data_IF_786484326346
#
_entry.id   IF_786484326346
#
_cell.length_a   1.000
_cell.length_b   1.000
_cell.length_c   1.000
_cell.angle_alpha   90.00
_cell.angle_beta   90.00
_cell.angle_gamma   90.00
#
_symmetry.space_group_name_H-M   'P 1'
#
loop_
_entity.id
_entity.type
_entity.pdbx_description
1 polymer ?
#
# COMPACT_ATOMS: atom_id res chain seq x y z
N UNK A 1 -38.96 3.34 6.00
CA UNK A 1 -38.74 4.48 5.64
C UNK A 1 -37.97 4.21 4.70
N UNK A 2 -38.52 4.89 3.63
CA UNK A 2 -37.76 4.85 2.22
C UNK A 2 -36.38 5.60 2.11
N UNK A 3 -35.60 4.81 1.21
CA UNK A 3 -34.26 5.38 1.40
C UNK A 3 -33.80 5.52 -0.32
N UNK A 4 -34.43 6.94 -1.18
CA UNK A 4 -34.43 6.56 -2.48
C UNK A 4 -32.90 6.84 -2.78
N UNK A 5 -33.40 5.75 -4.13
CA UNK A 5 -32.15 6.12 -5.06
C UNK A 5 -31.85 6.85 -5.75
N UNK A 6 -30.56 7.85 -5.95
CA UNK A 6 -30.10 9.18 -6.29
C UNK A 6 -30.15 9.00 -8.04
N UNK A 7 -30.33 8.76 -8.44
CA UNK A 7 -30.46 8.87 -10.01
C UNK A 7 -29.28 9.94 -10.92
N UNK A 8 -28.10 8.75 -11.24
CA UNK A 8 -26.90 9.66 -11.73
C UNK A 8 -27.23 10.07 -13.19
N UNK A 9 -27.90 10.71 -13.58
CA UNK A 9 -28.15 11.63 -15.02
C UNK A 9 -27.34 11.68 -16.09
N UNK A 10 -27.05 10.84 -17.62
CA UNK A 10 -26.21 10.88 -18.23
C UNK A 10 -26.59 12.12 -18.93
N UNK A 11 -25.93 13.02 -19.76
CA UNK A 11 -25.95 13.67 -20.67
C UNK A 11 -25.61 12.78 -21.90
N UNK A 12 -26.36 13.73 -23.05
CA UNK A 12 -25.56 12.82 -24.14
C UNK A 12 -25.00 13.57 -24.90
N UNK A 13 -23.68 13.59 -25.35
CA UNK A 13 -23.09 14.13 -26.42
C UNK A 13 -23.53 14.12 -28.12
N UNK A 14 -24.08 14.96 -28.36
CA UNK A 14 -24.16 15.34 -29.93
C UNK A 14 -23.30 16.20 -30.35
N UNK A 15 -22.35 15.41 -31.61
CA UNK A 15 -21.99 16.06 -32.16
C UNK A 15 -22.45 15.95 -33.24
N UNK A 16 -23.10 16.95 -34.08
CA UNK A 16 -23.42 17.54 -35.64
C UNK A 16 -21.87 17.93 -36.22
N UNK A 17 -21.42 17.09 -37.15
CA UNK A 17 -20.48 17.58 -38.37
C UNK A 17 -21.97 17.63 -39.64
N UNK A 18 -22.24 19.07 -40.29
CA UNK A 18 -22.12 19.69 -41.35
C UNK A 18 -21.27 19.41 -42.08
N UNK A 19 -21.31 18.66 -43.32
CA UNK A 19 -21.00 18.59 -44.69
C UNK A 19 -20.80 19.75 -45.51
N UNK A 20 -20.17 20.43 -45.91
CA UNK A 20 -20.07 21.77 -46.82
C UNK A 20 -19.49 20.63 -48.25
N UNK A 21 -20.46 20.71 -48.99
CA UNK A 21 -19.99 20.28 -50.19
C UNK A 21 -19.15 21.36 -51.47
N UNK A 22 -18.06 21.65 -51.93
CA UNK A 22 -17.55 21.91 -52.65
C UNK A 22 -16.92 21.22 -53.92
N UNK A 23 -17.34 21.43 -55.16
CA UNK A 23 -16.66 20.83 -56.43
C UNK A 23 -15.35 21.41 -57.01
N UNK A 24 -14.46 20.44 -56.84
CA UNK A 24 -13.46 20.29 -57.85
C UNK A 24 -12.82 19.08 -58.47
N UNK A 25 -12.69 18.42 -59.57
CA UNK A 25 -12.24 17.07 -60.24
C UNK A 25 -10.28 16.90 -59.89
N UNK A 26 -9.79 16.13 -59.30
CA UNK A 26 -8.48 15.88 -59.80
C UNK A 26 -8.52 14.40 -59.67
N UNK A 27 -8.66 13.39 -60.34
CA UNK A 27 -8.37 12.03 -60.60
C UNK A 27 -6.70 11.50 -60.01
N UNK A 28 -6.77 11.52 -59.37
CA UNK A 28 -5.56 10.97 -58.70
C UNK A 28 -5.82 9.01 -58.31
N UNK A 29 -5.01 8.16 -58.75
CA UNK A 29 -5.05 6.91 -58.28
C UNK A 29 -4.05 7.03 -56.74
N UNK A 30 -4.62 7.07 -55.48
CA UNK A 30 -4.23 6.89 -54.68
C UNK A 30 -4.52 5.58 -53.96
N UNK A 31 -3.12 4.74 -53.62
CA UNK A 31 -2.79 3.64 -53.61
C UNK A 31 -3.28 3.88 -51.51
N UNK A 32 -4.07 3.57 -51.51
CA UNK A 32 -5.04 3.25 -49.69
C UNK A 32 -4.23 1.94 -49.54
N UNK A 33 -3.37 2.19 -48.53
CA UNK A 33 -2.54 1.35 -47.97
C UNK A 33 -3.09 1.32 -46.40
N UNK A 34 -4.64 0.30 -46.18
CA UNK A 34 -4.97 0.08 -45.03
C UNK A 34 -3.93 -0.44 -43.86
N UNK A 35 -3.33 0.84 -43.57
CA UNK A 35 -2.70 0.17 -41.90
C UNK A 35 -3.66 -0.85 -41.11
N UNK A 36 -4.27 -1.59 -41.16
CA UNK A 36 -4.79 -2.35 -40.46
C UNK A 36 -4.00 -2.48 -38.77
N UNK A 37 -4.42 -1.53 -38.01
CA UNK A 37 -4.04 -1.52 -36.88
C UNK A 37 -4.65 -2.54 -35.96
N UNK A 38 -3.87 -3.46 -35.63
CA UNK A 38 -4.46 -4.62 -34.23
C UNK A 38 -5.38 -4.28 -33.16
N UNK A 39 -6.96 -3.76 -33.35
CA UNK A 39 -7.32 -3.30 -32.22
C UNK A 39 -6.64 -4.29 -31.35
N UNK A 40 -6.26 -4.08 -29.90
CA UNK A 40 -6.41 -4.33 -28.80
C UNK A 40 -7.92 -4.81 -28.26
N UNK A 41 -8.42 -5.92 -28.31
CA UNK A 41 -9.43 -6.37 -28.07
C UNK A 41 -9.30 -6.55 -26.24
N UNK A 42 -9.84 -5.69 -25.77
CA UNK A 42 -10.13 -5.63 -24.56
C UNK A 42 -10.88 -7.18 -23.95
N UNK A 43 -9.87 -8.06 -23.13
CA UNK A 43 -10.55 -9.75 -22.88
C UNK A 43 -12.09 -9.43 -21.90
N UNK A 44 -13.11 -9.54 -22.16
CA UNK A 44 -14.28 -8.92 -21.54
C UNK A 44 -14.21 -9.40 -20.10
N UNK A 45 -13.84 -8.77 -19.10
CA UNK A 45 -13.56 -9.58 -17.74
C UNK A 45 -15.36 -10.17 -17.34
N UNK A 46 -15.16 -11.41 -17.19
CA UNK A 46 -16.39 -12.33 -16.73
C UNK A 46 -16.86 -11.87 -15.40
N UNK A 47 -17.65 -11.80 -14.52
CA UNK A 47 -18.03 -11.46 -13.00
C UNK A 47 -18.42 -12.35 -12.68
N UNK A 48 -17.52 -13.80 -11.94
CA UNK A 48 -18.05 -14.85 -11.24
C UNK A 48 -18.89 -14.46 -9.80
N UNK A 49 -19.98 -14.63 -9.30
CA UNK A 49 -20.92 -14.90 -8.15
C UNK A 49 -19.95 -16.35 -7.15
N UNK A 50 -19.45 -15.93 -6.53
CA UNK A 50 -18.67 -16.93 -5.71
C UNK A 50 -20.36 -16.52 -4.52
N UNK A 51 -20.75 -17.65 -4.32
CA UNK A 51 -21.72 -17.79 -3.12
C UNK A 51 -20.56 -18.01 -1.93
N UNK A 52 -21.02 -16.97 -1.26
CA UNK A 52 -20.46 -17.38 -0.01
C UNK A 52 -21.59 -18.43 1.49
N UNK A 53 -21.20 -19.57 1.49
CA UNK A 53 -22.16 -20.30 2.42
C UNK A 53 -22.69 -19.57 3.57
N UNK A 54 -23.82 -20.09 4.06
CA UNK A 54 -24.24 -19.62 5.41
C UNK A 54 -23.59 -19.45 6.16
N UNK A 55 -23.24 -18.40 6.91
CA UNK A 55 -22.31 -18.67 8.49
C UNK A 55 -20.59 -18.96 7.83
N UNK A 56 -20.26 -18.25 6.98
CA UNK A 56 -18.84 -18.22 6.91
C UNK A 56 -18.41 -17.29 6.85
N UNK A 57 -18.35 -16.68 7.91
CA UNK A 57 -17.36 -15.71 8.32
C UNK A 57 -16.24 -15.51 9.20
N UNK A 58 -14.82 -15.18 8.66
CA UNK A 58 -13.79 -15.03 9.42
C UNK A 58 -14.08 -13.99 10.72
N UNK A 59 -13.85 -14.23 12.08
CA UNK A 59 -13.20 -13.70 13.06
C UNK A 59 -11.67 -13.86 13.32
N UNK A 60 -11.60 -12.70 12.82
CA UNK A 60 -9.34 -12.45 12.84
C UNK A 60 -9.12 -12.18 14.32
N UNK A 61 -8.23 -12.98 14.76
CA UNK A 61 -7.51 -12.53 16.37
C UNK A 61 -5.75 -12.62 16.13
N UNK A 62 -5.70 -11.09 15.95
CA UNK A 62 -6.19 -9.58 16.18
C UNK A 62 -7.52 -9.65 15.05
N UNK A 63 -8.01 -8.65 15.75
CA UNK A 63 -9.25 -7.83 14.63
C UNK A 63 -8.16 -7.01 13.42
N UNK A 64 -9.02 -6.99 12.10
CA UNK A 64 -8.18 -5.82 11.45
C UNK A 64 -8.34 -4.52 11.76
N UNK A 65 -7.47 -3.52 12.38
CA UNK A 65 -6.72 -2.16 12.78
C UNK A 65 -6.32 -1.29 11.93
N UNK A 66 -6.47 -0.38 12.33
CA UNK A 66 -5.64 1.05 11.73
C UNK A 66 -5.02 1.89 12.56
N UNK A 67 -3.98 1.85 12.83
CA UNK A 67 -3.08 3.20 13.65
C UNK A 67 -2.51 4.14 13.19
N UNK A 68 -2.24 5.44 13.50
CA UNK A 68 -1.12 6.28 13.40
C UNK A 68 -0.64 6.74 14.56
N UNK A 69 0.75 6.37 14.91
CA UNK A 69 1.60 6.54 15.80
C UNK A 69 2.49 7.64 15.72
N UNK A 70 3.23 8.45 16.72
CA UNK A 70 3.98 9.25 16.82
C UNK A 70 5.32 8.53 17.75
N UNK A 71 6.56 8.28 16.84
CA UNK A 71 7.72 7.82 17.45
C UNK A 71 8.85 8.58 17.69
N UNK A 72 9.34 9.17 18.79
CA UNK A 72 9.72 10.21 19.44
C UNK A 72 11.49 9.69 19.21
N UNK A 73 12.45 9.88 18.24
CA UNK A 73 13.79 9.06 18.52
C UNK A 73 14.73 10.22 18.45
N UNK A 74 15.28 10.20 19.96
CA UNK A 74 16.21 10.94 20.27
C UNK A 74 17.31 11.30 19.18
N UNK A 75 18.52 12.01 19.53
CA UNK A 75 19.03 12.74 18.98
C UNK A 75 20.33 11.59 19.45
N UNK A 76 21.33 11.00 18.19
CA UNK A 76 22.27 10.22 18.51
C UNK A 76 21.63 9.16 19.37
N UNK A 77 20.80 8.34 19.02
CA UNK A 77 20.10 7.29 19.63
C UNK A 77 19.18 6.30 18.56
N UNK A 78 18.98 4.75 19.31
CA UNK A 78 18.34 3.83 18.28
C UNK A 78 16.84 3.58 19.16
N UNK A 79 15.90 2.74 18.70
CA UNK A 79 15.03 2.73 18.79
C UNK A 79 14.33 1.35 18.00
N UNK A 80 13.85 0.48 19.06
CA UNK A 80 12.78 -0.51 18.20
C UNK A 80 11.31 -0.36 18.77
N UNK A 81 10.39 -0.30 17.31
CA UNK A 81 8.84 -0.67 17.00
C UNK A 81 8.45 -1.30 16.43
N UNK A 82 7.71 -2.26 17.39
CA UNK A 82 7.50 -3.65 17.12
C UNK A 82 5.77 -3.98 17.01
N UNK A 83 5.61 -5.00 16.37
CA UNK A 83 4.01 -5.35 16.19
C UNK A 83 4.35 -6.81 16.47
N UNK A 84 3.29 -7.37 17.46
CA UNK A 84 3.07 -8.85 17.18
C UNK A 84 2.24 -8.96 16.04
N UNK A 85 2.39 -10.50 15.41
CA UNK A 85 1.62 -10.96 14.23
C UNK A 85 1.82 -12.61 14.38
N UNK A 86 1.05 -13.01 13.86
CA UNK A 86 0.72 -14.33 13.06
C UNK A 86 1.17 -14.29 12.35
N UNK A 87 1.94 -15.96 11.64
CA UNK A 87 2.36 -16.36 10.46
C UNK A 87 0.79 -15.83 9.42
N UNK A 88 1.16 -15.47 8.33
CA UNK A 88 -0.12 -15.16 7.08
C UNK A 88 -0.30 -13.75 7.60
N UNK A 89 -0.23 -13.16 8.51
CA UNK A 89 -1.11 -11.93 8.71
C UNK A 89 -0.73 -11.10 8.29
N UNK A 90 -1.19 -10.12 7.83
CA UNK A 90 -0.78 -8.84 6.69
C UNK A 90 -0.96 -7.76 7.58
N UNK A 91 -0.03 -6.81 7.17
CA UNK A 91 0.04 -5.24 7.62
C UNK A 91 0.35 -4.83 6.63
N UNK A 92 -0.09 -3.18 5.77
CA UNK A 92 0.75 -2.34 5.05
C UNK A 92 0.63 -0.63 5.99
N UNK A 93 1.76 -0.44 5.76
CA UNK A 93 2.83 0.83 6.40
C UNK A 93 2.99 1.76 5.50
N UNK A 94 3.21 2.78 5.93
CA UNK A 94 4.16 4.27 5.55
C UNK A 94 4.24 5.20 7.05
N UNK A 95 5.91 5.65 6.96
CA UNK A 95 6.39 6.67 7.74
C UNK A 95 7.21 7.05 6.93
N UNK A 96 7.14 8.40 7.78
CA UNK A 96 7.52 9.68 7.32
C UNK A 96 8.67 9.93 9.00
N UNK A 97 9.37 10.17 8.57
CA UNK A 97 10.31 11.57 9.80
C UNK A 97 10.13 12.65 9.59
N UNK A 98 9.70 13.27 10.66
CA UNK A 98 9.31 14.76 10.76
C UNK A 98 10.79 15.78 11.87
N UNK A 99 11.25 16.47 11.10
CA UNK A 99 12.18 17.86 11.14
C UNK A 99 13.44 16.85 11.37
N UNK A 100 13.55 16.32 10.49
CA UNK A 100 14.90 15.88 10.14
C UNK A 100 15.99 16.33 8.83
N UNK A 101 16.48 17.25 9.00
CA UNK A 101 17.84 18.29 8.31
C UNK A 101 18.41 16.96 7.42
N UNK A 102 18.57 15.87 7.41
CA UNK A 102 19.34 15.26 6.88
C UNK A 102 19.13 13.91 6.66
N UNK A 103 17.99 13.10 5.62
CA UNK A 103 17.81 11.76 6.30
C UNK A 103 18.66 10.84 5.77
N UNK A 104 19.90 10.36 4.97
CA UNK A 104 20.74 9.85 5.10
C UNK A 104 21.52 9.50 6.68
N UNK A 105 20.87 10.27 7.32
CA UNK A 105 21.88 10.00 8.66
C UNK A 105 20.20 9.55 9.76
N UNK A 106 19.01 9.36 8.69
CA UNK A 106 18.21 8.19 9.07
C UNK A 106 18.97 6.54 9.02
N UNK A 107 18.52 5.47 9.43
CA UNK A 107 18.82 4.20 9.13
C UNK A 107 17.36 3.72 9.75
N UNK A 108 16.77 2.79 8.96
CA UNK A 108 15.78 2.49 9.35
C UNK A 108 15.76 0.57 8.80
N UNK A 109 15.86 -0.01 9.94
CA UNK A 109 15.95 -1.31 9.38
C UNK A 109 14.28 -1.95 9.72
N UNK A 110 13.48 -2.43 8.48
CA UNK A 110 12.36 -3.27 8.81
C UNK A 110 12.71 -4.77 8.43
N UNK A 111 12.15 -5.63 10.03
CA UNK A 111 12.67 -6.76 10.61
C UNK A 111 11.84 -7.52 11.06
N UNK A 112 11.67 -8.81 11.12
CA UNK A 112 10.55 -9.88 12.41
C UNK A 112 12.06 -10.56 13.16
N UNK A 113 11.49 -11.28 14.03
CA UNK A 113 12.13 -12.19 15.09
C UNK A 113 11.00 -12.92 15.57
N UNK A 114 11.56 -14.45 15.85
CA UNK A 114 10.62 -15.18 16.73
C UNK A 114 10.59 -15.16 18.40
N UNK A 115 9.35 -14.83 18.84
CA UNK A 115 9.74 -14.50 20.65
C UNK A 115 10.12 -15.29 20.85
N UNK A 116 11.36 -14.98 22.26
CA UNK A 116 12.46 -15.90 22.77
C UNK A 116 11.70 -16.95 23.90
N UNK A 117 11.44 -18.09 24.05
CA UNK A 117 11.45 -18.89 24.94
C UNK A 117 12.25 -19.41 25.37
N UNK A 118 13.86 -18.61 25.48
CA UNK A 118 14.74 -19.30 26.09
C UNK A 118 16.04 -18.37 26.39
N UNK A 119 17.12 -18.42 26.64
CA UNK A 119 18.23 -17.22 27.00
C UNK A 119 18.83 -17.83 25.41
N UNK A 120 18.46 -18.85 24.10
CA UNK A 120 19.24 -18.56 23.01
C UNK A 120 18.58 -17.49 22.24
N UNK A 121 19.01 -17.07 21.51
CA UNK A 121 18.77 -16.09 20.78
C UNK A 121 17.84 -16.48 19.64
N UNK A 122 16.56 -15.49 19.55
CA UNK A 122 15.70 -15.99 18.49
C UNK A 122 16.01 -15.58 16.94
N UNK A 123 15.42 -16.95 15.82
CA UNK A 123 15.57 -16.45 14.38
C UNK A 123 15.22 -14.86 14.35
N UNK A 124 16.02 -14.51 13.79
CA UNK A 124 15.69 -12.93 13.18
C UNK A 124 16.15 -13.12 11.68
N UNK A 125 14.85 -12.08 10.86
CA UNK A 125 14.54 -12.10 9.18
C UNK A 125 14.96 -10.45 9.15
N UNK A 126 15.57 -10.26 8.27
CA UNK A 126 15.58 -8.86 7.93
C UNK A 126 14.74 -8.49 6.33
N UNK A 127 13.93 -7.60 6.31
CA UNK A 127 13.08 -7.61 5.42
C UNK A 127 13.25 -6.44 4.61
N UNK A 128 14.21 -5.27 4.99
CA UNK A 128 14.50 -4.12 3.92
C UNK A 128 15.51 -3.50 4.86
N UNK A 129 16.45 -2.65 4.91
CA UNK A 129 16.96 -2.16 5.16
C UNK A 129 17.59 -1.07 4.01
N UNK A 130 16.76 0.62 4.95
CA UNK A 130 16.97 1.94 4.01
C UNK A 130 17.58 2.59 4.93
N UNK A 131 18.40 3.73 4.26
CA UNK A 131 18.35 5.05 5.01
C UNK A 131 17.89 6.17 3.92
N UNK A 132 17.27 7.04 4.87
CA UNK A 132 15.89 8.27 4.31
C UNK A 132 15.07 8.40 5.05
N UNK A 133 14.65 9.37 4.86
CA UNK A 133 12.88 10.14 5.77
C UNK A 133 11.64 9.55 5.81
N UNK A 134 11.40 8.45 4.90
CA UNK A 134 10.25 7.97 5.05
C UNK A 134 10.27 6.13 3.70
N UNK A 135 9.57 5.65 4.45
CA UNK A 135 9.45 3.89 3.58
C UNK A 135 8.00 4.31 3.53
N UNK A 136 7.21 3.22 2.67
CA UNK A 136 5.86 2.60 3.19
C UNK A 136 6.38 1.08 1.72
N UNK A 137 5.16 0.16 2.63
CA UNK A 137 5.20 -1.15 1.82
C UNK A 137 4.15 -1.73 2.62
N UNK A 138 4.21 -3.06 2.72
CA UNK A 138 3.56 -4.21 3.57
C UNK A 138 4.19 -5.55 3.46
N UNK A 139 3.81 -5.95 5.17
CA UNK A 139 4.06 -7.73 5.22
C UNK A 139 3.01 -8.29 4.96
N UNK A 140 3.39 -9.98 4.75
CA UNK A 140 2.67 -10.76 5.26
C UNK A 140 3.71 -11.69 5.81
N UNK A 141 3.68 -11.91 7.38
CA UNK A 141 4.03 -12.46 8.56
C UNK A 141 4.51 -13.74 8.07
N UNK A 142 6.13 -13.89 7.69
CA UNK A 142 6.63 -15.25 7.26
C UNK A 142 6.32 -16.21 8.59
N UNK A 143 6.25 -15.74 9.95
CA UNK A 143 6.39 -16.74 11.01
C UNK A 143 5.50 -15.86 12.18
N UNK A 144 4.90 -16.77 12.99
CA UNK A 144 4.82 -15.77 13.94
C UNK A 144 5.89 -15.30 14.91
N UNK A 145 5.59 -14.06 15.60
CA UNK A 145 6.72 -13.28 16.14
C UNK A 145 6.56 -11.71 16.22
N UNK A 146 7.60 -11.21 16.36
CA UNK A 146 7.23 -9.59 16.40
C UNK A 146 7.86 -9.08 14.96
N UNK A 147 7.21 -8.17 14.45
CA UNK A 147 7.82 -7.60 13.24
C UNK A 147 7.34 -6.15 13.58
N UNK A 148 8.55 -5.21 12.69
CA UNK A 148 8.56 -3.90 13.25
C UNK A 148 9.98 -3.38 12.33
N UNK A 149 10.55 -2.12 13.06
CA UNK A 149 11.55 -1.27 12.60
C UNK A 149 12.42 -1.00 13.75
N UNK A 150 13.84 -0.91 13.71
CA UNK A 150 14.38 -0.42 14.27
C UNK A 150 14.90 0.79 13.84
N UNK A 151 14.79 1.89 14.21
CA UNK A 151 14.77 3.29 13.98
C UNK A 151 16.58 3.75 14.83
N UNK A 152 17.45 4.25 13.66
CA UNK A 152 18.38 4.80 14.47
C UNK A 152 18.79 6.41 13.46
N UNK A 153 18.63 7.36 14.88
CA UNK A 153 18.88 8.68 14.49
C UNK A 153 19.92 8.84 14.66
N UNK A 154 21.47 9.57 13.47
CA UNK A 154 22.60 9.42 13.87
C UNK A 154 22.72 10.79 13.32
N UNK A 155 21.43 11.82 14.18
CA UNK A 155 21.57 13.20 13.83
C UNK A 155 21.82 13.86 15.42
N UNK A 156 22.26 15.29 14.78
CA UNK A 156 22.24 15.82 16.77
C UNK A 156 20.98 16.65 17.08
N UNK A 157 19.88 16.11 16.71
CA UNK A 157 18.58 16.46 17.23
C UNK A 157 17.61 15.54 17.27
N UNK A 158 16.83 15.82 18.12
CA UNK A 158 15.66 14.60 18.29
C UNK A 158 14.61 15.18 16.85
N UNK A 159 14.45 13.70 16.10
CA UNK A 159 13.27 13.61 15.20
C UNK A 159 12.24 12.92 15.94
N UNK A 160 11.02 13.07 14.89
CA UNK A 160 9.91 12.25 14.92
C UNK A 160 9.18 11.68 13.92
N UNK A 161 9.23 9.94 14.30
CA UNK A 161 8.67 9.35 12.73
C UNK A 161 7.06 9.41 13.21
N UNK A 162 6.25 9.81 11.90
CA UNK A 162 4.68 9.31 11.89
C UNK A 162 4.60 8.34 11.05
N UNK A 163 4.11 7.36 11.61
CA UNK A 163 3.70 5.80 11.17
C UNK A 163 2.46 5.83 10.84
N UNK A 164 1.66 5.42 10.33
CA UNK A 164 0.73 4.93 10.10
C UNK A 164 0.61 3.60 9.35
N UNK A 165 -0.27 2.73 10.05
CA UNK A 165 -0.51 1.07 9.90
C UNK A 165 -1.65 0.84 9.62
N UNK A 166 -1.75 -0.44 8.92
CA UNK A 166 -3.49 -1.08 8.45
C UNK A 166 -3.12 -2.36 8.67
N UNK A 167 -3.72 -3.38 9.18
CA UNK A 167 -3.52 -4.71 9.12
C UNK A 167 -4.23 -5.83 10.42
N UNK A 168 -3.34 -6.81 10.27
CA UNK A 168 -4.16 -8.06 11.67
C UNK A 168 -2.48 -7.84 12.45
N UNK A 169 -2.43 -7.11 13.68
CA UNK A 169 -1.42 -7.04 14.93
C UNK A 169 -1.54 -6.23 15.89
N UNK A 170 -0.96 -6.85 16.78
CA UNK A 170 -1.15 -6.42 17.87
C UNK A 170 0.04 -5.23 18.55
N UNK A 171 -0.18 -4.31 18.59
CA UNK A 171 0.96 -3.22 19.57
C UNK A 171 1.01 -4.00 20.43
N UNK A 172 2.33 -4.51 21.67
CA UNK A 172 3.11 -4.65 22.65
C UNK A 172 2.83 -3.69 23.72
N UNK A 173 2.44 -4.35 24.70
CA UNK A 173 2.53 -3.33 26.00
C UNK A 173 3.39 -2.73 26.12
N UNK A 174 4.06 -1.73 25.94
CA UNK A 174 5.64 -1.83 26.88
C UNK A 174 5.39 -1.19 28.19
N UNK A 175 5.73 -2.38 28.90
CA UNK A 175 6.50 -1.98 30.22
C UNK A 175 7.75 -1.65 31.20
#
# INVERSE_FOLDING_TARGET
MDLGADQVERLPLTNSLESNTGSSGFRLIGLCFCLILPACASVPVEWIDVPLADNVYFEANPMYQTDQVEIPVPANSDLEYMLEMQQGHSVSYQWRSTDISNPELLLAEFHGHTVRDSEEPGDVMIFKESRGGTSDGYLVAPFDGVHGWYFSNETDSDINIALSLSGFYTIPDLD
#
